data_IF_865059216740
#
_entry.id   IF_865059216740
#
_cell.length_a   1.000
_cell.length_b   1.000
_cell.length_c   1.000
_cell.angle_alpha   90.00
_cell.angle_beta   90.00
_cell.angle_gamma   90.00
#
_symmetry.space_group_name_H-M   'P 1'
#
loop_
_entity.id
_entity.type
_entity.pdbx_description
1 polymer ?
#
# COMPACT_ATOMS: atom_id res chain seq x y z
N UNK A 1 -8.04 6.84 17.74
CA UNK A 1 -6.82 6.06 17.86
C UNK A 1 -5.93 6.60 16.74
N UNK A 2 -4.51 7.35 17.25
CA UNK A 2 -3.49 7.32 16.45
C UNK A 2 -3.30 5.89 15.49
N UNK A 3 -3.64 5.13 14.38
CA UNK A 3 -3.77 4.54 13.57
C UNK A 3 -1.99 3.91 13.67
N UNK A 4 -1.67 2.72 13.92
CA UNK A 4 0.16 2.01 13.93
C UNK A 4 0.87 2.75 13.07
N UNK A 5 2.35 2.72 13.45
CA UNK A 5 3.02 3.04 12.30
C UNK A 5 3.60 2.26 10.85
N UNK A 6 3.29 3.40 9.93
CA UNK A 6 3.06 2.98 8.55
C UNK A 6 4.73 2.00 8.17
N UNK A 7 5.35 2.58 9.07
CA UNK A 7 6.75 1.45 8.72
C UNK A 7 6.55 -0.07 9.68
N UNK A 8 5.80 0.10 10.15
CA UNK A 8 5.69 -1.53 10.61
C UNK A 8 4.27 -2.02 10.00
N UNK A 9 3.91 -1.34 9.42
CA UNK A 9 3.07 -1.82 8.41
C UNK A 9 2.99 -2.41 7.12
N UNK A 10 4.33 -1.79 6.55
CA UNK A 10 5.18 -2.10 5.91
C UNK A 10 5.73 -2.91 5.52
N UNK A 11 6.61 -3.29 6.65
CA UNK A 11 7.57 -4.34 6.93
C UNK A 11 6.38 -5.62 7.11
N UNK A 12 4.97 -5.65 7.62
CA UNK A 12 4.68 -6.84 7.41
C UNK A 12 4.38 -7.31 6.07
N UNK A 13 4.06 -6.22 5.24
CA UNK A 13 3.86 -6.36 4.02
C UNK A 13 4.69 -7.13 3.21
N UNK A 14 6.21 -7.13 3.58
CA UNK A 14 7.23 -7.62 2.97
C UNK A 14 7.27 -9.27 3.07
N UNK A 15 6.72 -9.86 4.10
CA UNK A 15 6.39 -11.13 3.68
C UNK A 15 4.88 -11.52 3.47
N UNK A 16 4.05 -10.87 2.89
CA UNK A 16 3.04 -11.19 2.66
C UNK A 16 2.72 -12.06 1.15
N UNK A 17 2.31 -12.94 0.99
CA UNK A 17 2.40 -14.39 -0.10
C UNK A 17 1.03 -13.29 -0.74
N UNK A 18 0.39 -12.75 -0.46
CA UNK A 18 -0.45 -12.03 -1.55
C UNK A 18 -0.55 -10.37 -1.67
N UNK A 19 0.83 -10.27 -1.43
CA UNK A 19 1.49 -8.39 -1.42
C UNK A 19 1.09 -7.93 -2.52
N UNK A 20 1.22 -8.41 -3.61
CA UNK A 20 1.06 -8.01 -5.14
C UNK A 20 -1.12 -8.20 -5.77
N UNK A 21 -1.36 -9.29 -5.57
CA UNK A 21 -3.10 -8.70 -5.22
C UNK A 21 -3.28 -7.57 -4.75
N UNK A 22 -3.10 -7.39 -3.29
CA UNK A 22 -3.36 -6.75 -2.18
C UNK A 22 -3.15 -5.12 -2.78
N UNK A 23 -1.65 -5.14 -3.52
CA UNK A 23 -1.58 -4.05 -4.24
C UNK A 23 -2.41 -3.53 -5.50
N UNK A 24 -2.45 -4.58 -6.17
CA UNK A 24 -3.04 -4.48 -7.45
C UNK A 24 -4.88 -4.07 -7.10
N UNK A 25 -5.48 -4.89 -6.20
CA UNK A 25 -6.66 -3.89 -5.40
C UNK A 25 -7.28 -3.07 -5.50
N UNK A 26 -5.64 -2.31 -4.22
CA UNK A 26 -6.01 -1.14 -3.96
C UNK A 26 -5.75 0.16 -4.96
N UNK A 27 -4.86 -0.10 -6.26
CA UNK A 27 -5.01 0.64 -7.25
C UNK A 27 -6.27 -0.01 -8.27
N UNK A 28 -6.72 -0.37 -8.09
CA UNK A 28 -8.04 -0.85 -8.78
C UNK A 28 -9.07 0.10 -8.52
N UNK A 29 -9.33 -0.06 -6.73
CA UNK A 29 -10.48 0.14 -6.41
C UNK A 29 -10.03 1.87 -5.96
N UNK A 30 -9.18 2.48 -5.98
CA UNK A 30 -8.69 3.57 -5.51
C UNK A 30 -8.52 3.90 -3.94
N UNK A 31 -7.90 2.19 -3.59
CA UNK A 31 -8.01 2.79 -2.41
C UNK A 31 -7.74 4.19 -1.18
N UNK A 32 -8.22 4.74 -0.62
CA UNK A 32 -7.86 5.78 -0.07
C UNK A 32 -6.89 5.83 1.37
N UNK A 33 -6.68 4.93 2.09
CA UNK A 33 -6.43 5.14 3.45
C UNK A 33 -5.10 3.41 3.78
N UNK A 34 -4.30 4.13 4.41
CA UNK A 34 -3.77 2.98 5.01
C UNK A 34 -2.60 2.33 4.09
N UNK A 35 -2.02 1.37 4.65
CA UNK A 35 -0.89 0.37 3.97
C UNK A 35 -1.30 -0.75 2.74
N UNK A 36 -1.23 -1.12 1.85
CA UNK A 36 -1.68 -1.85 0.63
C UNK A 36 -0.45 -2.16 -0.42
N UNK A 37 0.00 -3.50 0.11
CA UNK A 37 1.35 -4.55 -0.82
C UNK A 37 2.29 -3.42 -0.70
N UNK A 38 2.54 -3.06 0.24
CA UNK A 38 3.34 -2.55 1.02
C UNK A 38 3.83 -0.82 0.69
N UNK A 39 2.88 -0.23 0.17
CA UNK A 39 2.61 1.11 -0.03
C UNK A 39 1.53 2.01 0.83
N UNK A 40 2.11 3.23 0.90
CA UNK A 40 1.25 4.09 1.28
C UNK A 40 0.36 4.68 0.52
N UNK A 41 -0.44 5.46 0.52
CA UNK A 41 -1.74 6.03 -0.45
C UNK A 41 -0.77 6.93 -1.47
N UNK A 42 0.01 7.43 -0.63
CA UNK A 42 1.05 9.00 -1.52
C UNK A 42 1.74 8.04 -2.56
N UNK A 43 2.12 6.99 -2.18
CA UNK A 43 3.12 5.78 -3.27
C UNK A 43 2.31 5.57 -4.12
N UNK A 44 1.00 4.77 -3.71
CA UNK A 44 0.24 4.21 -4.79
C UNK A 44 -0.31 5.49 -5.92
N UNK A 45 -0.51 7.02 -5.28
CA UNK A 45 -0.97 7.84 -6.50
C UNK A 45 0.59 8.03 -7.04
N UNK A 46 1.90 7.51 -6.73
CA UNK A 46 2.81 7.96 -7.59
C UNK A 46 3.09 6.97 -8.41
N UNK A 47 2.98 5.71 -8.08
CA UNK A 47 2.87 4.39 -9.07
C UNK A 47 1.91 4.28 -9.96
N UNK A 48 0.35 5.04 -10.00
CA UNK A 48 -0.58 5.14 -10.46
C UNK A 48 0.09 6.11 -11.95
N UNK A 49 0.53 7.22 -11.39
CA UNK A 49 0.89 8.33 -12.07
C UNK A 49 2.25 7.80 -13.53
N UNK A 50 3.21 6.60 -13.06
CA UNK A 50 4.29 6.28 -13.92
C UNK A 50 5.03 7.33 -13.47
N UNK A 51 4.75 7.88 -11.84
CA UNK A 51 6.07 8.98 -11.33
C UNK A 51 6.77 8.04 -10.32
N UNK A 52 7.95 7.27 -10.68
CA UNK A 52 8.32 5.75 -9.81
C UNK A 52 9.92 6.50 -10.04
#
# INVERSE_FOLDING_TARGET
EKGGSTREAKRICQGCEVKDMCLEYALANDERFGIWGGLSERERRRLKRGII
#
